data_IF_141742954684
#
_entry.id   IF_141742954684
#
_cell.length_a   1.000
_cell.length_b   1.000
_cell.length_c   1.000
_cell.angle_alpha   90.00
_cell.angle_beta   90.00
_cell.angle_gamma   90.00
#
_symmetry.space_group_name_H-M   'P 1'
#
loop_
_entity.id
_entity.type
_entity.pdbx_description
1 polymer ?
#
# COMPACT_ATOMS: atom_id res chain seq x y z
N UNK A 1 -20.02 -2.28 -6.59
CA UNK A 1 -20.12 -2.00 -7.59
C UNK A 1 -21.62 -1.39 -7.94
N UNK A 2 -22.37 0.09 -8.25
CA UNK A 2 -23.38 0.56 -8.17
C UNK A 2 -24.26 0.59 -9.61
N UNK A 3 -25.66 0.96 -9.03
CA UNK A 3 -26.40 0.69 -10.41
C UNK A 3 -25.86 2.13 -11.28
N UNK A 4 -25.54 2.15 -12.47
CA UNK A 4 -25.41 3.59 -13.48
C UNK A 4 -26.46 4.55 -13.31
N UNK A 5 -26.16 5.54 -12.08
CA UNK A 5 -26.69 7.11 -12.64
C UNK A 5 -27.23 7.49 -13.92
N UNK A 6 -29.39 7.02 -13.81
CA UNK A 6 -29.41 7.28 -15.38
C UNK A 6 -31.03 6.54 -15.37
N UNK A 7 -31.21 5.87 -16.43
CA UNK A 7 -32.16 5.59 -17.20
C UNK A 7 -31.98 3.67 -17.42
N UNK A 8 -30.31 3.98 -17.69
CA UNK A 8 -29.86 2.50 -18.42
C UNK A 8 -29.50 1.15 -17.03
N UNK A 9 -29.97 0.36 -16.94
CA UNK A 9 -29.65 -0.99 -16.15
C UNK A 9 -28.49 -1.37 -16.50
N UNK A 10 -27.42 -0.60 -16.33
CA UNK A 10 -25.90 -1.04 -16.00
C UNK A 10 -25.29 -0.83 -14.90
N UNK A 11 -24.21 -1.77 -14.50
CA UNK A 11 -23.89 -1.45 -13.35
C UNK A 11 -22.43 -0.41 -13.49
N UNK A 12 -22.00 0.05 -12.82
CA UNK A 12 -20.77 0.40 -12.80
C UNK A 12 -19.78 0.43 -11.02
N UNK A 13 -18.45 0.88 -11.59
CA UNK A 13 -17.09 0.65 -10.15
C UNK A 13 -17.91 2.37 -9.58
N UNK A 14 -18.06 2.09 -8.59
CA UNK A 14 -18.03 3.74 -7.54
C UNK A 14 -17.80 3.19 -5.98
N UNK A 15 -16.96 4.15 -4.81
CA UNK A 15 -16.59 4.10 -3.84
C UNK A 15 -17.48 4.85 -2.89
N UNK A 16 -16.88 4.09 -1.68
CA UNK A 16 -17.24 4.25 -0.86
C UNK A 16 -15.75 5.52 0.11
N UNK A 17 -15.79 6.45 -0.41
CA UNK A 17 -14.69 7.74 0.18
C UNK A 17 -14.67 8.00 1.86
N UNK A 18 -13.46 7.66 2.43
CA UNK A 18 -13.24 8.26 3.77
C UNK A 18 -11.93 9.32 3.29
N UNK A 19 -12.31 10.40 3.16
CA UNK A 19 -10.87 11.41 3.13
C UNK A 19 -10.68 12.14 4.19
N UNK A 20 -9.59 11.68 4.97
CA UNK A 20 -9.72 12.32 6.79
C UNK A 20 -9.73 14.04 6.55
N UNK A 21 -8.64 14.43 5.67
CA UNK A 21 -9.21 16.26 5.66
C UNK A 21 -10.29 16.90 5.23
N UNK A 22 -10.91 15.83 4.67
CA UNK A 22 -12.25 17.06 4.48
C UNK A 22 -13.37 16.28 5.07
N UNK A 23 -13.07 15.23 6.09
CA UNK A 23 -14.21 14.44 7.12
C UNK A 23 -13.77 15.36 8.53
N UNK A 24 -12.40 15.43 8.82
CA UNK A 24 -11.87 16.14 10.01
C UNK A 24 -10.90 17.52 9.94
N UNK A 25 -11.78 18.33 9.69
CA UNK A 25 -11.37 19.85 9.39
C UNK A 25 -11.11 20.01 10.94
N UNK A 26 -9.75 21.02 10.41
CA UNK A 26 -9.06 21.08 11.82
C UNK A 26 -8.76 20.13 12.82
N UNK A 27 -8.77 18.39 13.01
CA UNK A 27 -8.08 17.40 13.57
C UNK A 27 -6.69 17.56 13.17
N UNK A 28 -5.46 17.82 13.88
CA UNK A 28 -3.91 17.62 13.47
C UNK A 28 -4.01 16.37 13.77
N UNK A 29 -3.55 15.74 12.36
CA UNK A 29 -2.87 13.77 12.70
C UNK A 29 -1.29 13.79 13.00
N UNK A 30 -1.28 13.59 14.58
CA UNK A 30 -0.08 14.08 14.91
C UNK A 30 1.50 12.95 14.58
N UNK A 31 2.64 13.17 14.25
CA UNK A 31 3.38 12.85 13.35
C UNK A 31 4.07 11.47 13.41
N UNK A 32 4.44 10.56 12.69
CA UNK A 32 4.53 8.82 13.50
C UNK A 32 5.60 9.01 14.61
N UNK A 33 6.76 9.83 14.80
CA UNK A 33 7.52 10.04 16.01
C UNK A 33 6.92 10.73 16.92
N UNK A 34 6.07 11.20 17.41
CA UNK A 34 4.81 12.03 18.29
C UNK A 34 4.50 11.03 18.96
N UNK A 35 3.70 10.24 18.23
CA UNK A 35 3.18 9.08 18.23
C UNK A 35 4.33 8.32 19.44
N UNK A 36 5.03 7.48 18.39
CA UNK A 36 5.97 6.69 19.02
C UNK A 36 6.27 6.91 20.23
N UNK A 37 6.81 8.06 20.47
CA UNK A 37 7.41 8.76 21.92
C UNK A 37 6.26 9.03 23.37
N UNK A 38 5.22 9.21 22.76
CA UNK A 38 4.31 9.38 23.82
C UNK A 38 3.99 8.08 24.20
N UNK A 39 4.19 7.04 22.94
CA UNK A 39 3.65 5.66 23.66
C UNK A 39 5.00 4.80 24.61
N UNK A 40 6.40 5.34 24.23
CA UNK A 40 7.10 5.03 24.74
C UNK A 40 6.73 5.59 26.44
N UNK A 41 6.50 6.57 26.99
CA UNK A 41 6.47 7.12 27.96
C UNK A 41 5.36 6.70 28.59
N UNK A 42 3.77 6.24 28.13
CA UNK A 42 2.68 5.46 28.52
C UNK A 42 3.42 3.85 28.92
N UNK A 43 4.40 3.66 28.35
CA UNK A 43 4.76 1.99 28.38
C UNK A 43 4.03 1.02 27.22
N UNK A 44 2.97 1.49 26.81
CA UNK A 44 2.81 1.14 25.68
C UNK A 44 3.60 0.27 24.33
N UNK A 45 3.64 -0.88 24.14
CA UNK A 45 4.82 -1.42 23.14
C UNK A 45 3.84 -2.07 22.11
N UNK A 46 2.58 -1.46 21.97
CA UNK A 46 1.43 -2.39 20.47
C UNK A 46 2.44 -2.12 19.53
N UNK A 47 3.24 -0.60 18.95
CA UNK A 47 3.76 0.28 17.50
C UNK A 47 5.03 -0.48 17.55
N UNK A 48 5.75 -0.91 18.88
CA UNK A 48 6.94 -1.56 18.31
C UNK A 48 7.13 -3.30 18.03
N UNK A 49 7.92 -3.56 17.37
CA UNK A 49 7.73 -4.48 16.37
C UNK A 49 8.81 -5.28 17.93
N UNK A 50 8.22 -6.58 17.56
CA UNK A 50 8.82 -7.67 18.87
C UNK A 50 9.73 -8.54 18.63
N UNK A 51 10.81 -8.84 19.34
CA UNK A 51 11.99 -9.65 19.13
C UNK A 51 11.72 -10.93 18.14
N UNK A 52 10.43 -11.65 18.14
CA UNK A 52 9.96 -12.78 17.38
C UNK A 52 9.57 -12.59 15.89
N UNK A 53 9.07 -11.48 15.90
CA UNK A 53 8.56 -10.38 14.91
C UNK A 53 10.12 -9.93 13.87
N UNK A 54 10.68 -10.01 14.59
CA UNK A 54 12.16 -9.41 13.89
C UNK A 54 12.91 -10.51 13.17
N UNK A 55 12.62 -11.71 13.99
CA UNK A 55 13.52 -13.08 14.06
C UNK A 55 12.54 -13.55 12.39
N UNK A 56 11.50 -13.39 12.46
CA UNK A 56 10.00 -14.13 11.69
C UNK A 56 10.70 -12.93 9.97
N UNK A 57 10.67 -12.18 10.26
CA UNK A 57 11.02 -11.04 9.53
C UNK A 57 12.06 -11.26 8.83
N UNK A 58 13.40 -11.74 9.47
CA UNK A 58 14.57 -11.72 9.14
C UNK A 58 14.86 -13.12 8.49
N UNK A 59 13.97 -14.26 8.84
CA UNK A 59 14.35 -15.61 8.44
C UNK A 59 13.73 -15.87 6.84
N UNK A 60 12.73 -14.79 6.79
CA UNK A 60 11.51 -15.03 5.57
C UNK A 60 12.83 -14.19 4.33
N UNK A 61 13.21 -13.27 4.67
CA UNK A 61 14.23 -12.56 3.57
C UNK A 61 15.51 -12.52 3.59
N UNK A 62 15.83 -13.43 4.49
CA UNK A 62 17.76 -13.89 4.42
C UNK A 62 18.06 -14.46 3.07
N UNK A 63 17.34 -15.61 3.05
CA UNK A 63 18.18 -16.25 1.87
C UNK A 63 17.68 -15.63 0.71
N UNK A 64 16.71 -14.83 0.41
CA UNK A 64 16.98 -14.01 -0.91
C UNK A 64 18.02 -12.82 -0.92
N UNK A 65 18.01 -12.32 0.18
CA UNK A 65 18.95 -11.19 0.29
C UNK A 65 20.36 -11.98 -0.10
N UNK A 66 20.95 -13.15 0.43
CA UNK A 66 22.17 -13.67 0.71
C UNK A 66 22.01 -14.23 -0.71
N UNK A 67 21.19 -14.69 -1.85
CA UNK A 67 21.20 -14.87 -3.37
C UNK A 67 21.31 -13.55 -4.01
N UNK A 68 20.83 -12.45 -3.63
CA UNK A 68 21.13 -10.94 -4.36
C UNK A 68 22.59 -10.42 -4.20
N UNK A 69 23.30 -10.70 -2.59
CA UNK A 69 24.85 -10.48 -2.76
C UNK A 69 25.75 -11.53 -3.38
N UNK A 70 25.31 -12.48 -3.49
CA UNK A 70 25.82 -13.56 -3.69
C UNK A 70 26.29 -12.74 -6.04
N UNK A 71 25.67 -12.06 -6.36
CA UNK A 71 24.76 -12.24 -7.67
C UNK A 71 24.11 -12.51 -8.67
N UNK A 72 23.20 -13.69 -7.79
CA UNK A 72 22.52 -15.01 -8.28
C UNK A 72 21.26 -14.33 -9.30
N UNK A 73 20.71 -12.57 -8.49
CA UNK A 73 19.77 -12.04 -9.03
C UNK A 73 20.08 -11.05 -10.00
N UNK A 74 20.30 -10.46 -11.33
CA UNK A 74 20.20 -9.29 -11.45
C UNK A 74 18.97 -8.15 -11.57
N UNK A 75 19.29 -7.29 -11.09
CA UNK A 75 18.18 -6.30 -11.46
C UNK A 75 17.75 -5.54 -12.97
N UNK A 76 16.69 -5.87 -12.43
CA UNK A 76 16.02 -5.04 -14.12
C UNK A 76 15.71 -3.84 -14.14
N UNK A 77 16.18 -3.09 -15.48
CA UNK A 77 16.72 -1.77 -15.52
C UNK A 77 14.66 -1.22 -16.13
N UNK A 78 14.48 -0.07 -15.23
CA UNK A 78 13.34 0.95 -15.47
C UNK A 78 13.70 2.19 -15.75
N UNK A 79 12.71 2.99 -16.43
CA UNK A 79 13.06 4.39 -16.43
C UNK A 79 12.30 5.04 -15.07
N UNK A 80 13.07 6.28 -14.75
CA UNK A 80 12.98 6.86 -13.16
C UNK A 80 11.97 7.60 -14.07
N UNK A 81 10.59 7.35 -12.83
CA UNK A 81 9.39 7.91 -12.81
C UNK A 81 7.92 6.74 -13.44
N UNK A 82 8.76 5.84 -14.07
CA UNK A 82 7.74 4.37 -14.72
C UNK A 82 7.24 4.09 -13.09
N UNK A 83 6.57 2.92 -13.17
CA UNK A 83 6.44 2.13 -12.05
C UNK A 83 6.89 0.99 -11.69
N UNK A 84 7.77 1.26 -12.56
CA UNK A 84 8.83 -0.26 -12.25
C UNK A 84 8.87 -0.89 -13.84
N UNK A 85 9.77 -2.32 -13.73
CA UNK A 85 9.54 -3.27 -15.23
C UNK A 85 8.09 -3.64 -14.89
N UNK A 86 8.01 -4.25 -16.05
CA UNK A 86 6.56 -4.93 -16.85
C UNK A 86 6.49 -5.77 -16.28
N UNK A 87 8.08 -7.04 -15.80
CA UNK A 87 7.79 -8.26 -15.23
C UNK A 87 7.38 -8.33 -14.00
N UNK A 88 7.59 -6.76 -13.22
CA UNK A 88 6.55 -6.37 -12.12
C UNK A 88 4.80 -7.05 -11.96
N UNK A 89 4.63 -6.50 -12.79
CA UNK A 89 2.74 -6.51 -13.46
C UNK A 89 2.37 -7.99 -13.91
N UNK A 90 3.49 -8.85 -14.67
CA UNK A 90 3.09 -10.18 -14.42
C UNK A 90 3.23 -11.03 -13.36
N UNK A 91 4.14 -10.35 -12.67
CA UNK A 91 4.28 -10.98 -11.33
C UNK A 91 2.87 -11.50 -10.52
N UNK A 92 2.10 -10.00 -10.52
CA UNK A 92 1.28 -9.82 -9.75
C UNK A 92 0.19 -10.88 -10.48
N UNK A 93 0.29 -10.57 -11.85
CA UNK A 93 -1.18 -11.67 -12.59
C UNK A 93 -0.79 -12.79 -12.42
N UNK A 94 0.41 -13.35 -12.52
CA UNK A 94 0.82 -14.79 -11.84
C UNK A 94 0.27 -15.00 -10.28
N UNK A 95 0.14 -13.74 -9.51
CA UNK A 95 -0.30 -14.51 -7.94
C UNK A 95 -2.02 -14.13 -7.84
N UNK A 96 -2.34 -13.76 -9.20
CA UNK A 96 -3.92 -13.84 -8.87
C UNK A 96 -4.34 -12.42 -9.15
N UNK A 97 -3.56 -11.43 -8.87
CA UNK A 97 -3.74 -9.96 -8.88
C UNK A 97 -4.60 -9.57 -10.33
N UNK A 98 -5.96 -9.15 -10.22
CA UNK A 98 -6.12 -9.08 -11.57
C UNK A 98 -6.66 -7.15 -11.75
N UNK A 99 -5.90 -6.27 -12.40
CA UNK A 99 -5.52 -4.80 -12.66
C UNK A 99 -7.20 -5.07 -13.41
N UNK A 100 -8.29 -4.00 -12.87
CA UNK A 100 -9.26 -3.50 -13.38
C UNK A 100 -9.13 -2.29 -14.35
N UNK A 101 -9.31 -2.12 -15.32
CA UNK A 101 -9.32 -0.71 -15.90
C UNK A 101 -10.52 -0.30 -16.33
N UNK A 102 -10.88 0.54 -15.92
CA UNK A 102 -12.46 1.13 -16.12
C UNK A 102 -12.51 1.99 -15.16
N UNK A 103 -12.08 2.04 -13.64
CA UNK A 103 -12.76 3.09 -12.86
C UNK A 103 -11.63 4.55 -13.13
N UNK A 104 -13.25 5.30 -13.19
CA UNK A 104 -12.35 6.55 -12.69
C UNK A 104 -13.25 7.25 -11.69
N UNK A 105 -12.20 7.97 -10.95
CA UNK A 105 -12.51 8.79 -10.09
C UNK A 105 -11.92 10.16 -10.15
N UNK A 106 -13.34 10.91 -9.92
CA UNK A 106 -13.18 12.28 -10.17
C UNK A 106 -13.28 13.09 -8.79
N UNK A 107 -12.07 13.56 -8.36
CA UNK A 107 -12.02 14.80 -6.78
C UNK A 107 -13.25 14.76 -6.78
N UNK A 108 -14.31 14.77 -5.68
CA UNK A 108 -15.24 15.74 -5.48
C UNK A 108 -14.68 17.15 -4.92
N UNK A 109 -15.81 18.32 -5.96
CA UNK A 109 -15.29 19.45 -6.24
C UNK A 109 -15.63 19.86 -4.88
N UNK A 110 -15.16 20.49 -3.81
CA UNK A 110 -15.38 21.02 -2.57
C UNK A 110 -16.49 22.06 -3.06
#
# INVERSE_FOLDING_TARGET
MVKKPGLQMSTIQSELDLSYRQRYQGVVIPEAYERLILDTIRGDQQHFVRRDELRAAWEIFTPLLHQIDNGELKPLAYKPGSRGPPEADELLSKAGYVQTHGYIWIPPTL
#
